data_IF_253143018738
#
_entry.id   IF_253143018738
#
_cell.length_a   1.000
_cell.length_b   1.000
_cell.length_c   1.000
_cell.angle_alpha   90.00
_cell.angle_beta   90.00
_cell.angle_gamma   90.00
#
_symmetry.space_group_name_H-M   'P 1'
#
loop_
_entity.id
_entity.type
_entity.pdbx_description
1 polymer ?
#
# COMPACT_ATOMS: atom_id res chain seq x y z
N UNK A 1 18.94 -22.76 -13.45
CA UNK A 1 18.43 -21.78 -14.55
C UNK A 1 18.39 -20.27 -14.66
N UNK A 2 19.48 -19.37 -14.26
CA UNK A 2 19.04 -18.07 -14.34
C UNK A 2 18.65 -17.56 -15.31
N UNK A 3 17.24 -16.94 -15.80
CA UNK A 3 16.89 -16.22 -16.65
C UNK A 3 17.38 -14.83 -16.14
N UNK A 4 18.33 -14.30 -16.56
CA UNK A 4 19.15 -12.96 -16.67
C UNK A 4 18.11 -12.65 -18.10
N UNK A 5 16.70 -11.92 -17.86
CA UNK A 5 16.13 -11.17 -18.66
C UNK A 5 16.75 -9.99 -18.66
N UNK A 6 17.82 -10.09 -19.99
CA UNK A 6 17.78 -8.68 -20.28
C UNK A 6 17.10 -7.45 -20.24
N UNK A 7 15.96 -7.50 -20.35
CA UNK A 7 15.18 -6.00 -20.30
C UNK A 7 14.82 -6.12 -18.39
N UNK A 8 15.12 -4.38 -18.70
CA UNK A 8 14.95 -3.57 -17.11
C UNK A 8 13.98 -3.87 -16.92
N UNK A 9 12.57 -3.47 -17.43
CA UNK A 9 11.04 -3.80 -16.78
C UNK A 9 11.09 -5.44 -17.26
N UNK A 10 10.31 -6.11 -16.21
CA UNK A 10 9.33 -7.42 -16.18
C UNK A 10 8.66 -7.30 -17.47
N UNK A 11 8.73 -7.97 -18.62
CA UNK A 11 7.22 -8.05 -19.40
C UNK A 11 6.04 -8.43 -19.17
N UNK A 12 6.08 -9.61 -17.91
CA UNK A 12 5.16 -10.45 -17.46
C UNK A 12 4.91 -10.12 -15.87
N UNK A 13 4.35 -9.49 -15.52
CA UNK A 13 4.12 -9.71 -13.77
C UNK A 13 4.98 -10.73 -13.06
N UNK A 14 6.56 -10.62 -12.05
CA UNK A 14 7.39 -11.11 -11.61
C UNK A 14 7.46 -12.40 -12.72
N UNK A 15 7.87 -11.93 -14.42
CA UNK A 15 8.11 -12.53 -15.21
C UNK A 15 7.60 -14.14 -15.33
N UNK A 16 5.97 -14.20 -14.91
CA UNK A 16 5.42 -15.67 -14.55
C UNK A 16 5.86 -15.97 -15.97
N UNK A 17 5.39 -17.65 -16.25
CA UNK A 17 4.89 -18.51 -17.59
C UNK A 17 4.06 -17.59 -18.09
N UNK A 18 4.25 -17.43 -19.90
CA UNK A 18 3.19 -17.06 -20.21
C UNK A 18 2.08 -17.60 -20.58
N UNK A 19 1.64 -19.33 -19.83
CA UNK A 19 0.64 -20.12 -19.88
C UNK A 19 -0.07 -19.90 -18.56
N UNK A 20 0.99 -19.42 -17.60
CA UNK A 20 0.10 -19.34 -16.38
C UNK A 20 -0.75 -17.86 -16.41
N UNK A 21 -0.10 -16.72 -17.07
CA UNK A 21 -0.56 -15.84 -17.27
C UNK A 21 -1.99 -15.60 -17.98
N UNK A 22 -1.88 -16.85 -19.01
CA UNK A 22 -3.23 -16.92 -19.80
C UNK A 22 -4.13 -17.23 -19.33
N UNK A 23 -4.30 -18.65 -18.65
CA UNK A 23 -4.93 -19.05 -17.09
C UNK A 23 -5.72 -18.08 -15.68
N UNK A 24 -4.82 -17.71 -15.62
CA UNK A 24 -5.02 -16.58 -14.25
C UNK A 24 -5.71 -15.27 -14.68
N UNK A 25 -5.34 -14.88 -15.76
CA UNK A 25 -6.42 -13.48 -16.08
C UNK A 25 -8.24 -13.55 -16.25
N UNK A 26 -8.09 -14.70 -16.55
CA UNK A 26 -9.94 -14.59 -16.73
C UNK A 26 -10.43 -14.68 -15.13
N UNK A 27 -9.52 -15.62 -14.25
CA UNK A 27 -10.21 -15.42 -12.88
C UNK A 27 -9.86 -14.37 -12.27
N UNK A 28 -8.65 -13.88 -12.56
CA UNK A 28 -8.13 -12.50 -12.14
C UNK A 28 -9.70 -11.42 -12.42
N UNK A 29 -9.92 -11.09 -13.46
CA UNK A 29 -10.69 -10.46 -14.04
C UNK A 29 -12.11 -10.59 -13.18
N UNK A 30 -12.89 -12.01 -13.29
CA UNK A 30 -13.90 -12.30 -12.12
C UNK A 30 -13.87 -11.94 -10.49
N UNK A 31 -12.69 -11.94 -10.27
CA UNK A 31 -12.14 -11.31 -8.78
C UNK A 31 -12.41 -9.95 -8.74
N UNK A 32 -11.46 -9.50 -9.70
CA UNK A 32 -11.99 -7.78 -9.47
C UNK A 32 -12.76 -7.28 -9.57
N UNK A 33 -13.68 -7.60 -10.26
CA UNK A 33 -14.94 -7.67 -10.53
C UNK A 33 -16.00 -7.79 -9.09
N UNK A 34 -16.02 -9.02 -9.23
CA UNK A 34 -16.61 -8.95 -7.52
C UNK A 34 -15.84 -8.04 -6.65
N UNK A 35 -14.61 -7.72 -6.60
CA UNK A 35 -14.02 -6.98 -5.53
C UNK A 35 -14.89 -5.48 -5.96
N UNK A 36 -15.57 -4.84 -7.17
CA UNK A 36 -16.08 -3.90 -7.16
C UNK A 36 -17.24 -3.47 -6.71
N UNK A 37 -18.30 -4.85 -6.60
CA UNK A 37 -19.29 -4.70 -6.32
C UNK A 37 -18.79 -4.58 -4.61
N UNK A 38 -17.72 -5.45 -3.91
CA UNK A 38 -17.66 -5.78 -2.69
C UNK A 38 -17.70 -4.40 -2.11
N UNK A 39 -16.72 -3.22 -2.57
CA UNK A 39 -16.12 -2.11 -2.20
C UNK A 39 -17.15 -0.98 -2.15
N UNK A 40 -18.28 -1.60 -3.63
CA UNK A 40 -19.40 -0.34 -3.77
C UNK A 40 -20.36 -0.34 -2.44
N UNK A 41 -20.36 -1.70 -1.78
CA UNK A 41 -21.08 -1.84 -0.67
C UNK A 41 -20.85 -1.24 0.30
N UNK A 42 -19.28 -1.65 0.81
CA UNK A 42 -18.42 -0.71 2.22
C UNK A 42 -18.32 0.71 1.72
N UNK A 43 -18.21 0.97 0.28
CA UNK A 43 -17.96 2.21 0.54
C UNK A 43 -20.19 3.32 0.49
N UNK A 44 -20.65 2.43 0.31
CA UNK A 44 -22.41 3.50 0.08
C UNK A 44 -22.74 2.93 2.12
N UNK A 45 -21.45 1.83 2.86
CA UNK A 45 -22.16 1.85 4.63
C UNK A 45 -21.22 3.01 5.02
N UNK A 46 -19.60 3.39 4.61
CA UNK A 46 -19.23 4.25 4.70
C UNK A 46 -19.77 5.99 4.63
N UNK A 47 -19.84 5.85 3.84
CA UNK A 47 -20.37 7.33 3.47
C UNK A 47 -22.15 7.64 4.08
N UNK A 48 -22.91 6.41 4.35
CA UNK A 48 -24.01 6.76 5.27
C UNK A 48 -23.62 6.84 6.60
N UNK A 49 -22.65 6.23 7.11
CA UNK A 49 -22.18 6.51 8.42
C UNK A 49 -21.18 7.86 9.04
N UNK A 50 -20.59 8.92 7.42
CA UNK A 50 -20.31 9.87 7.65
C UNK A 50 -21.39 10.36 7.42
N UNK A 51 -22.63 10.85 6.88
CA UNK A 51 -23.67 11.33 6.74
C UNK A 51 -24.40 11.33 8.66
N UNK A 52 -24.41 10.30 9.02
CA UNK A 52 -25.13 10.07 10.80
C UNK A 52 -24.29 10.76 11.83
N UNK A 53 -22.65 10.60 11.19
CA UNK A 53 -21.72 11.27 11.99
C UNK A 53 -21.61 12.76 12.02
N UNK A 54 -22.10 13.22 10.40
CA UNK A 54 -22.29 14.58 10.47
C UNK A 54 -23.14 15.29 10.78
N UNK A 55 -24.72 14.59 10.96
CA UNK A 55 -25.77 14.75 11.15
C UNK A 55 -25.85 14.47 13.22
N UNK A 56 -25.20 14.17 13.65
CA UNK A 56 -24.77 14.08 15.23
C UNK A 56 -24.02 15.33 15.35
N UNK A 57 -23.04 15.23 14.48
CA UNK A 57 -22.56 16.65 14.82
C UNK A 57 -23.06 17.91 14.82
N UNK A 58 -23.87 18.11 14.11
CA UNK A 58 -25.18 19.34 14.35
C UNK A 58 -26.25 19.52 15.95
N UNK A 59 -26.14 18.59 16.47
CA UNK A 59 -26.66 18.29 17.70
C UNK A 59 -25.76 18.61 18.88
N UNK A 60 -26.45 20.46 19.41
CA UNK A 60 -25.00 21.01 20.76
C UNK A 60 -24.86 19.81 21.69
N UNK A 61 -23.36 20.58 21.75
CA UNK A 61 -22.79 19.50 22.59
C UNK A 61 -21.98 18.05 22.33
N UNK A 62 -22.71 18.04 20.84
CA UNK A 62 -21.95 16.11 20.43
C UNK A 62 -20.61 16.31 20.00
N UNK A 63 -20.33 17.26 19.12
CA UNK A 63 -18.74 17.43 19.10
C UNK A 63 -18.08 17.41 20.03
N UNK A 64 -18.16 18.48 20.85
CA UNK A 64 -17.22 18.34 22.06
C UNK A 64 -17.34 17.08 23.12
N UNK A 65 -18.42 16.17 23.15
CA UNK A 65 -18.37 15.28 23.73
C UNK A 65 -17.70 14.47 22.91
N UNK A 66 -17.82 13.75 22.01
CA UNK A 66 -17.01 12.96 20.89
C UNK A 66 -15.49 13.38 20.84
N UNK A 67 -15.25 14.70 21.37
CA UNK A 67 -13.53 14.94 21.51
C UNK A 67 -12.84 14.48 22.54
N UNK A 68 -13.87 15.05 24.01
CA UNK A 68 -13.44 14.38 25.00
C UNK A 68 -13.57 12.93 25.23
N UNK A 69 -14.66 12.45 24.74
CA UNK A 69 -14.29 10.66 24.68
C UNK A 69 -12.80 10.22 24.10
N UNK A 70 -13.04 10.30 23.08
CA UNK A 70 -11.59 10.40 22.15
C UNK A 70 -10.09 11.00 23.22
N UNK A 71 -10.23 11.99 23.65
CA UNK A 71 -9.18 12.33 24.16
C UNK A 71 -8.99 11.73 25.79
N UNK A 72 -9.91 10.96 26.39
CA UNK A 72 -10.17 10.13 27.62
C UNK A 72 -9.75 8.44 27.14
N UNK A 73 -10.06 8.28 25.97
CA UNK A 73 -9.44 6.83 25.46
C UNK A 73 -8.00 7.03 25.07
N UNK A 74 -7.66 7.56 24.53
CA UNK A 74 -6.58 7.91 23.94
C UNK A 74 -5.52 7.72 25.02
N UNK A 75 -5.90 8.66 26.05
CA UNK A 75 -4.99 8.84 27.92
C UNK A 75 -4.95 7.47 28.51
N UNK A 76 -5.96 6.45 28.21
CA UNK A 76 -5.97 5.53 29.09
C UNK A 76 -4.88 4.43 27.83
N UNK A 77 -5.14 4.68 26.73
CA UNK A 77 -4.46 3.52 26.01
C UNK A 77 -2.85 4.24 26.41
N UNK A 78 -2.55 5.49 26.18
CA UNK A 78 -1.37 6.04 26.50
C UNK A 78 -0.90 5.01 27.90
N UNK A 79 -1.09 5.38 28.87
CA UNK A 79 -0.53 4.14 29.87
C UNK A 79 -0.36 2.79 29.64
N UNK A 80 -1.02 2.17 29.07
CA UNK A 80 -0.53 0.41 28.38
C UNK A 80 0.49 0.96 27.31
N UNK A 81 0.51 1.96 26.39
CA UNK A 81 1.46 2.19 25.83
C UNK A 81 2.64 2.45 26.46
N UNK A 82 3.13 3.32 27.21
CA UNK A 82 4.13 3.35 28.32
C UNK A 82 4.67 2.31 28.81
N UNK A 83 3.52 1.05 28.89
CA UNK A 83 3.93 0.38 29.96
C UNK A 83 4.60 -1.05 28.89
N UNK A 84 3.65 -0.96 27.55
CA UNK A 84 3.97 -2.59 26.75
C UNK A 84 4.88 -2.13 25.30
N UNK A 85 4.48 -0.72 24.64
CA UNK A 85 5.36 -0.35 23.26
C UNK A 85 6.86 -0.52 23.92
N UNK A 86 7.59 -0.47 22.57
CA UNK A 86 8.72 0.01 22.56
C UNK A 86 9.50 1.66 22.51
N UNK A 87 8.43 2.41 21.85
CA UNK A 87 7.94 3.72 21.63
C UNK A 87 6.96 3.76 22.03
N UNK A 88 6.44 4.80 23.08
CA UNK A 88 5.54 5.27 23.66
C UNK A 88 4.54 5.95 22.32
N UNK A 89 5.15 7.10 21.38
CA UNK A 89 4.73 7.48 20.61
C UNK A 89 3.41 6.68 19.65
N UNK A 90 3.61 4.99 19.55
CA UNK A 90 3.07 4.41 19.18
C UNK A 90 1.85 3.91 19.71
N UNK A 91 1.23 5.09 20.54
CA UNK A 91 0.27 4.53 21.54
C UNK A 91 -0.82 4.60 20.16
N UNK A 92 -1.13 5.46 18.76
CA UNK A 92 -2.38 5.38 17.82
C UNK A 92 -2.57 3.97 17.73
N UNK A 93 -1.16 3.31 17.56
CA UNK A 93 -0.98 2.14 16.64
C UNK A 93 -1.58 0.88 17.83
N UNK A 94 -1.41 0.87 18.83
CA UNK A 94 -2.29 0.57 20.02
C UNK A 94 -3.78 0.61 20.16
N UNK A 95 -4.09 1.90 20.18
CA UNK A 95 -5.31 2.47 20.12
C UNK A 95 -6.31 1.80 19.05
N UNK A 96 -5.78 1.86 17.74
CA UNK A 96 -6.22 1.11 16.61
C UNK A 96 -6.48 -0.26 16.87
N UNK A 97 -5.53 -0.99 17.17
CA UNK A 97 -5.63 -2.23 17.67
C UNK A 97 -6.66 -2.37 18.46
N UNK A 98 -6.89 -1.78 19.73
CA UNK A 98 -7.83 -2.28 20.53
C UNK A 98 -9.34 -1.72 20.45
N UNK A 99 -9.22 -0.53 19.51
CA UNK A 99 -10.82 -0.40 19.16
C UNK A 99 -11.38 -1.52 18.19
N UNK A 100 -10.34 -2.27 17.33
CA UNK A 100 -10.74 -2.98 16.58
C UNK A 100 -11.13 -4.29 17.35
N UNK A 101 -10.53 -4.78 18.23
CA UNK A 101 -10.74 -5.83 18.99
C UNK A 101 -12.03 -5.48 20.10
N UNK A 102 -12.23 -4.47 20.43
CA UNK A 102 -13.39 -3.91 21.68
C UNK A 102 -14.43 -3.65 20.23
N UNK A 103 -14.97 -3.58 19.18
CA UNK A 103 -15.80 -3.34 18.16
C UNK A 103 -16.19 -4.46 17.23
N UNK A 104 -14.89 -4.56 16.49
CA UNK A 104 -15.53 -5.50 15.44
C UNK A 104 -14.97 -6.95 15.57
N UNK A 105 -14.35 -7.46 16.83
CA UNK A 105 -14.25 -8.39 17.57
C UNK A 105 -15.24 -9.19 17.98
N UNK A 106 -15.75 -8.57 19.26
CA UNK A 106 -17.29 -8.82 19.97
C UNK A 106 -18.39 -9.09 18.71
N UNK A 107 -18.71 -8.51 18.13
CA UNK A 107 -19.58 -8.67 16.73
C UNK A 107 -19.31 -9.70 15.89
N UNK A 108 -18.19 -9.78 15.78
CA UNK A 108 -17.76 -11.43 14.75
C UNK A 108 -18.21 -12.17 15.69
N UNK A 109 -17.77 -12.47 17.05
CA UNK A 109 -18.06 -13.63 17.55
C UNK A 109 -19.22 -13.89 17.67
N UNK A 110 -20.31 -12.59 18.45
CA UNK A 110 -21.44 -12.66 18.46
C UNK A 110 -22.27 -13.35 17.32
N UNK A 111 -22.06 -13.18 15.73
CA UNK A 111 -22.25 -13.65 14.87
C UNK A 111 -21.40 -15.10 15.03
N UNK A 112 -20.66 -15.71 15.33
CA UNK A 112 -20.16 -17.16 15.35
C UNK A 112 -21.22 -17.59 16.54
N UNK A 113 -21.24 -17.12 17.52
CA UNK A 113 -22.35 -17.61 18.40
C UNK A 113 -23.68 -18.13 17.76
N UNK A 114 -24.20 -16.99 17.11
CA UNK A 114 -25.98 -17.32 16.18
C UNK A 114 -25.54 -18.16 15.45
N UNK A 115 -24.84 -18.46 14.54
CA UNK A 115 -24.24 -19.09 13.53
C UNK A 115 -24.99 -18.98 11.94
N UNK A 116 -26.11 -18.65 12.19
CA UNK A 116 -26.72 -17.81 10.85
C UNK A 116 -26.46 -16.40 10.81
N UNK A 117 -26.47 -16.01 9.39
CA UNK A 117 -25.59 -14.82 8.86
C UNK A 117 -27.02 -13.77 9.82
N UNK A 118 -26.33 -12.87 10.46
CA UNK A 118 -27.37 -11.93 10.59
C UNK A 118 -27.03 -10.45 10.20
N UNK A 119 -27.69 -9.88 9.16
CA UNK A 119 -27.20 -8.46 8.68
C UNK A 119 -26.67 -7.56 9.30
N UNK A 120 -27.61 -6.85 10.72
CA UNK A 120 -26.97 -5.98 11.44
C UNK A 120 -25.69 -6.29 11.99
N UNK A 121 -25.35 -7.36 12.69
CA UNK A 121 -24.11 -7.50 12.36
C UNK A 121 -22.97 -7.81 11.11
N UNK A 122 -23.45 -8.11 10.40
CA UNK A 122 -22.33 -7.82 9.08
C UNK A 122 -22.06 -6.27 8.64
N UNK A 123 -23.43 -5.50 8.88
CA UNK A 123 -23.04 -4.07 9.07
C UNK A 123 -22.40 -3.55 10.17
N UNK A 124 -22.43 -4.08 11.25
CA UNK A 124 -22.19 -3.64 12.41
C UNK A 124 -20.61 -3.90 12.15
N UNK A 125 -20.18 -5.02 11.85
CA UNK A 125 -18.71 -5.27 11.68
C UNK A 125 -18.02 -4.58 10.95
N UNK A 126 -18.45 -4.31 9.36
CA UNK A 126 -18.42 -3.48 8.59
C UNK A 126 -18.10 -1.78 9.17
N UNK A 127 -19.15 -1.65 9.72
CA UNK A 127 -18.70 -0.08 10.07
C UNK A 127 -17.61 -0.23 11.65
N UNK A 128 -17.26 -1.12 12.27
CA UNK A 128 -16.11 -1.02 13.42
C UNK A 128 -14.91 -1.29 12.15
N UNK A 129 -14.50 -2.15 11.40
CA UNK A 129 -13.48 -2.38 10.20
C UNK A 129 -13.20 -1.26 9.70
N UNK A 130 -14.05 -1.17 8.85
CA UNK A 130 -14.01 0.36 7.81
C UNK A 130 -14.43 2.10 8.28
N UNK A 131 -15.32 2.18 9.24
CA UNK A 131 -16.10 3.26 9.92
C UNK A 131 -16.48 4.60 8.74
N UNK A 132 -16.57 5.37 9.63
CA UNK A 132 -17.29 6.65 8.51
C UNK A 132 -16.25 7.38 7.51
N UNK A 133 -16.73 7.56 5.95
CA UNK A 133 -15.58 7.93 5.53
C UNK A 133 -14.11 6.86 5.06
N UNK A 134 -14.51 5.48 5.25
CA UNK A 134 -13.91 4.43 5.40
C UNK A 134 -12.42 4.69 6.52
N UNK A 135 -12.31 5.83 7.33
CA UNK A 135 -11.08 6.31 8.31
C UNK A 135 -10.93 5.61 9.53
N UNK A 136 -11.94 4.19 9.66
CA UNK A 136 -11.64 3.13 10.45
C UNK A 136 -10.60 1.89 9.62
N UNK A 137 -10.81 1.80 8.23
CA UNK A 137 -9.50 1.13 7.46
C UNK A 137 -8.20 1.76 7.45
N UNK A 138 -8.31 3.35 7.15
CA UNK A 138 -7.08 4.05 7.18
C UNK A 138 -6.40 4.01 8.02
N UNK A 139 -7.18 3.97 9.39
CA UNK A 139 -6.38 3.84 10.77
C UNK A 139 -5.67 2.70 11.12
N UNK A 140 -6.50 1.58 10.68
CA UNK A 140 -6.35 0.07 10.72
C UNK A 140 -4.72 -0.28 9.59
N UNK A 141 -4.99 0.69 8.60
CA UNK A 141 -3.94 0.17 7.84
C UNK A 141 -3.01 0.78 7.76
N UNK A 142 -2.66 2.07 8.21
CA UNK A 142 -1.47 2.88 8.33
C UNK A 142 -1.16 2.69 9.55
N UNK A 143 -1.60 1.61 10.98
CA UNK A 143 -1.22 1.16 11.80
C UNK A 143 -0.47 0.10 11.46
N UNK A 144 -0.98 -0.83 10.75
CA UNK A 144 -0.39 -1.99 10.20
C UNK A 144 1.05 -1.50 9.10
N UNK A 145 0.75 -0.75 8.91
CA UNK A 145 1.58 -0.06 7.81
C UNK A 145 3.00 0.16 8.51
N UNK A 146 2.94 1.32 9.33
CA UNK A 146 3.46 1.55 10.36
C UNK A 146 4.14 0.58 11.22
N UNK A 147 3.68 -0.27 11.66
CA UNK A 147 4.11 -1.27 12.66
C UNK A 147 4.95 -2.22 12.11
N UNK A 148 4.94 -2.34 10.73
CA UNK A 148 5.76 -3.10 9.59
C UNK A 148 7.03 -2.65 9.61
N UNK A 149 7.28 -1.80 9.86
CA UNK A 149 8.91 -0.63 9.38
C UNK A 149 9.40 -1.08 11.00
N UNK A 150 8.65 -1.53 12.17
CA UNK A 150 9.23 -1.87 13.15
C UNK A 150 10.13 -3.06 13.04
N UNK A 151 11.31 -3.43 13.47
CA UNK A 151 11.82 -5.07 13.44
C UNK A 151 11.44 -5.42 14.77
N UNK A 152 10.36 -6.60 14.43
CA UNK A 152 9.92 -7.24 15.79
C UNK A 152 8.82 -7.05 16.01
N UNK A 153 8.02 -5.95 15.24
CA UNK A 153 6.78 -5.00 15.67
C UNK A 153 6.94 -3.93 17.54
N UNK A 154 6.05 -3.58 17.35
CA UNK A 154 5.67 -2.26 18.18
C UNK A 154 5.87 -2.46 19.93
N UNK A 155 5.57 -3.40 20.23
CA UNK A 155 5.73 -4.23 21.57
C UNK A 155 7.33 -4.55 22.09
N UNK A 156 7.38 -4.35 23.42
CA UNK A 156 8.59 -4.75 24.23
C UNK A 156 8.89 -5.93 23.71
N UNK A 157 8.31 -6.93 23.90
CA UNK A 157 7.86 -8.30 23.88
C UNK A 157 7.68 -8.98 22.89
N UNK A 158 8.42 -9.88 21.77
CA UNK A 158 7.79 -10.61 20.61
C UNK A 158 7.16 -11.95 21.05
N UNK A 159 5.73 -11.66 20.13
CA UNK A 159 4.85 -12.80 20.38
C UNK A 159 5.60 -14.39 20.11
N UNK A 160 5.06 -15.38 20.35
CA UNK A 160 5.51 -16.63 19.55
C UNK A 160 5.04 -16.49 18.10
N UNK A 161 3.79 -16.19 18.06
CA UNK A 161 3.50 -16.40 16.42
C UNK A 161 4.70 -15.23 15.35
N UNK A 162 5.02 -14.18 15.65
CA UNK A 162 5.94 -13.33 15.85
C UNK A 162 7.52 -14.00 15.12
N UNK A 163 7.91 -14.66 15.99
CA UNK A 163 8.69 -16.21 15.73
C UNK A 163 8.37 -16.98 14.80
N UNK A 164 7.64 -17.42 14.68
CA UNK A 164 6.93 -18.30 13.89
C UNK A 164 6.18 -18.30 12.44
N UNK A 165 5.56 -16.78 12.46
CA UNK A 165 5.74 -16.77 11.01
C UNK A 165 6.16 -14.95 10.01
N UNK A 166 6.80 -15.03 11.39
CA UNK A 166 7.94 -13.67 10.45
C UNK A 166 7.16 -12.32 10.40
N UNK A 167 5.85 -12.10 10.93
CA UNK A 167 4.94 -11.28 10.56
C UNK A 167 4.70 -10.81 12.63
N UNK A 168 4.79 -9.95 12.60
CA UNK A 168 4.34 -9.69 14.27
C UNK A 168 2.65 -9.33 14.52
N UNK A 169 2.54 -10.32 15.55
CA UNK A 169 1.18 -10.20 16.14
C UNK A 169 0.05 -9.13 15.77
N UNK A 170 0.78 -8.03 15.69
CA UNK A 170 -0.41 -6.66 15.59
C UNK A 170 -0.27 -6.38 13.97
N UNK A 171 0.39 -6.59 13.30
CA UNK A 171 0.48 -6.87 11.53
C UNK A 171 -0.59 -7.95 11.57
N UNK A 172 -1.00 -9.20 11.84
CA UNK A 172 -1.18 -10.27 11.39
C UNK A 172 -2.99 -9.48 12.23
N UNK A 173 -3.45 -9.05 12.99
CA UNK A 173 -3.94 -8.60 13.89
C UNK A 173 -4.66 -7.62 13.10
N UNK A 174 -4.34 -6.79 12.53
CA UNK A 174 -4.71 -5.69 11.10
C UNK A 174 -4.87 -6.38 10.14
N UNK A 175 -4.21 -7.07 9.85
CA UNK A 175 -4.37 -7.51 8.22
C UNK A 175 -5.73 -8.75 8.18
N UNK A 176 -6.17 -9.70 8.87
CA UNK A 176 -6.74 -10.73 8.93
C UNK A 176 -8.05 -9.99 8.74
N UNK A 177 -8.95 -8.84 9.84
CA UNK A 177 -10.24 -8.64 9.52
C UNK A 177 -10.35 -7.14 8.67
N UNK A 178 -8.70 -6.69 7.99
CA UNK A 178 -9.30 -6.26 6.67
C UNK A 178 -9.34 -6.75 5.73
N UNK A 179 -8.89 -8.17 5.45
CA UNK A 179 -8.86 -8.69 4.88
C UNK A 179 -7.78 -8.30 3.30
N UNK A 180 -6.85 -7.97 4.43
CA UNK A 180 -4.67 -8.08 3.87
C UNK A 180 -4.55 -9.34 3.90
N UNK A 181 -4.03 -10.03 3.24
CA UNK A 181 -2.96 -11.35 2.54
C UNK A 181 -1.86 -10.77 3.94
N UNK A 182 -1.63 -11.22 4.99
CA UNK A 182 -0.36 -11.03 6.01
C UNK A 182 0.80 -11.35 5.38
N UNK A 183 1.82 -10.52 4.89
CA UNK A 183 3.06 -10.79 4.14
C UNK A 183 3.54 -9.10 4.31
N UNK A 184 3.90 -8.86 5.57
CA UNK A 184 4.94 -7.05 5.36
C UNK A 184 5.81 -7.38 4.57
N UNK A 185 6.63 -8.44 4.40
CA UNK A 185 8.07 -8.65 3.65
C UNK A 185 7.84 -7.90 2.28
N UNK A 186 7.08 -8.29 1.77
CA UNK A 186 6.68 -7.60 0.32
C UNK A 186 6.80 -6.36 0.50
N UNK A 187 6.58 -5.32 0.92
CA UNK A 187 6.16 -3.94 1.42
C UNK A 187 7.54 -3.48 1.49
N UNK A 188 7.49 -4.09 2.70
CA UNK A 188 8.99 -3.75 3.14
C UNK A 188 10.57 -3.86 3.25
N UNK A 189 10.70 -4.96 2.42
CA UNK A 189 11.98 -5.45 1.65
C UNK A 189 11.78 -5.35 0.63
N UNK A 190 10.88 -5.70 -0.55
CA UNK A 190 10.63 -5.20 -1.92
C UNK A 190 10.38 -4.14 -2.39
N UNK A 191 9.36 -3.31 -1.83
CA UNK A 191 9.24 -1.72 -2.26
C UNK A 191 10.07 -1.08 -2.14
N UNK A 192 10.09 -1.12 -0.62
CA UNK A 192 11.26 0.11 -0.35
C UNK A 192 12.34 0.24 -0.80
N UNK A 193 12.73 -1.69 -1.29
CA UNK A 193 14.09 -1.49 -1.95
C UNK A 193 14.00 -1.22 -2.90
N UNK A 194 13.39 -1.40 -4.36
CA UNK A 194 13.00 -1.03 -5.50
C UNK A 194 12.66 0.54 -5.81
N UNK A 195 11.52 0.78 -4.77
CA UNK A 195 11.44 2.29 -4.86
C UNK A 195 10.72 2.73 -5.86
N UNK A 196 9.23 1.75 -6.14
CA UNK A 196 8.79 2.16 -7.25
C UNK A 196 9.36 2.10 -8.79
N UNK A 197 10.67 1.32 -8.69
CA UNK A 197 11.19 1.16 -9.75
C UNK A 197 10.90 0.04 -10.80
N UNK A 198 11.94 -0.72 -11.67
CA UNK A 198 11.41 -1.24 -12.95
C UNK A 198 11.25 -2.75 -12.11
N UNK A 199 12.10 -2.90 -11.57
CA UNK A 199 11.35 -4.44 -10.59
C UNK A 199 11.20 -4.49 -9.37
N UNK A 200 10.24 -3.11 -9.33
CA UNK A 200 9.09 -3.23 -8.30
C UNK A 200 7.82 -4.01 -8.51
N UNK A 201 7.33 -5.06 -8.04
CA UNK A 201 6.11 -5.90 -8.35
C UNK A 201 4.93 -4.57 -8.06
N UNK A 202 5.04 -3.60 -7.28
CA UNK A 202 3.86 -2.57 -6.88
C UNK A 202 4.02 -1.34 -7.70
N UNK A 203 5.44 -1.13 -9.07
CA UNK A 203 5.52 -0.14 -9.98
C UNK A 203 4.16 -0.19 -10.88
N UNK A 204 3.69 1.19 -10.94
CA UNK A 204 2.59 1.35 -12.14
C UNK A 204 3.18 2.36 -13.02
N UNK A 205 4.28 2.33 -13.53
CA UNK A 205 5.16 2.82 -14.21
C UNK A 205 4.91 2.57 -15.82
N UNK A 206 3.89 1.38 -15.79
CA UNK A 206 3.26 1.44 -17.19
C UNK A 206 2.41 1.60 -17.64
N UNK A 207 1.69 2.25 -16.81
CA UNK A 207 -0.10 2.80 -17.08
C UNK A 207 -0.35 4.35 -16.78
N UNK A 208 -0.94 4.87 -17.51
CA UNK A 208 -1.48 6.19 -17.41
C UNK A 208 -2.67 6.39 -16.11
N UNK A 209 -2.31 7.18 -15.39
CA UNK A 209 -2.75 7.20 -14.03
C UNK A 209 -4.10 8.21 -14.16
N UNK A 210 -4.59 8.39 -15.68
CA UNK A 210 -5.83 9.46 -15.21
C UNK A 210 -6.43 8.78 -16.70
N UNK A 211 -6.45 6.84 -16.66
CA UNK A 211 -7.40 6.35 -17.29
C UNK A 211 -7.80 5.05 -16.57
N UNK A 212 -9.17 5.01 -16.21
CA UNK A 212 -9.68 3.85 -15.64
C UNK A 212 -9.82 2.72 -16.17
N UNK A 213 -9.05 2.96 -17.33
CA UNK A 213 -9.40 1.26 -18.12
C UNK A 213 -8.34 0.57 -17.64
N UNK A 214 -6.73 1.49 -17.65
CA UNK A 214 -5.67 1.06 -17.00
C UNK A 214 -5.22 0.61 -15.82
N UNK A 215 -6.25 1.36 -15.00
CA UNK A 215 -6.52 1.17 -13.57
C UNK A 215 -6.96 0.03 -13.37
N UNK A 216 -7.82 -0.76 -13.98
CA UNK A 216 -8.70 -1.53 -14.22
C UNK A 216 -7.49 -3.09 -14.59
N UNK A 217 -6.69 -2.87 -15.81
CA UNK A 217 -5.71 -3.39 -15.82
C UNK A 217 -4.77 -3.91 -14.93
N UNK A 218 -4.18 -2.92 -13.95
CA UNK A 218 -3.56 -2.85 -12.84
C UNK A 218 -3.92 -3.77 -12.00
N UNK A 219 -5.23 -3.55 -11.75
CA UNK A 219 -5.99 -4.21 -10.64
C UNK A 219 -5.75 -5.40 -10.94
N UNK A 220 -6.11 -6.51 -12.38
CA UNK A 220 -5.83 -7.62 -12.63
C UNK A 220 -4.75 -8.31 -12.97
N UNK A 221 -3.88 -7.59 -13.60
CA UNK A 221 -1.99 -7.75 -13.98
C UNK A 221 -1.21 -7.70 -12.75
N UNK A 222 -1.72 -6.68 -11.34
CA UNK A 222 -0.38 -6.51 -10.44
C UNK A 222 -1.24 -7.37 -9.38
N UNK A 223 -1.95 -6.08 -9.09
CA UNK A 223 -2.85 -6.20 -7.53
C UNK A 223 -2.95 -7.50 -7.34
N UNK A 224 -3.84 -8.72 -8.02
CA UNK A 224 -3.77 -9.93 -8.13
C UNK A 224 -3.18 -10.92 -7.53
N UNK A 225 -1.91 -10.49 -8.48
CA UNK A 225 -0.57 -11.34 -8.10
C UNK A 225 0.10 -11.26 -7.33
N UNK A 226 0.33 -9.62 -6.22
CA UNK A 226 0.36 -9.29 -5.18
C UNK A 226 -0.76 -9.70 -4.31
N UNK A 227 -1.35 -9.54 -4.65
CA UNK A 227 -2.88 -10.34 -3.58
C UNK A 227 -2.76 -12.09 -3.37
N UNK A 228 -2.57 -13.07 -4.06
CA UNK A 228 -2.36 -14.27 -3.97
C UNK A 228 -0.82 -14.01 -3.51
N UNK A 229 0.28 -13.36 -3.19
CA UNK A 229 1.68 -13.39 -2.81
C UNK A 229 2.23 -13.79 -4.05
N UNK A 230 2.31 -14.22 -5.25
CA UNK A 230 2.94 -14.86 -6.52
C UNK A 230 4.05 -14.46 -6.75
N UNK A 231 3.67 -12.15 -7.14
CA UNK A 231 4.62 -11.67 -7.62
C UNK A 231 5.55 -11.46 -6.65
N UNK A 232 5.58 -11.23 -5.01
CA UNK A 232 6.86 -11.16 -4.52
C UNK A 232 7.55 -12.38 -4.15
N UNK A 233 6.65 -13.64 -4.07
CA UNK A 233 7.39 -14.67 -4.09
C UNK A 233 8.48 -15.06 -4.75
N UNK A 234 8.22 -14.83 -6.28
CA UNK A 234 8.95 -14.99 -7.87
C UNK A 234 10.44 -13.75 -7.65
N UNK A 235 10.04 -12.70 -6.84
CA UNK A 235 11.12 -11.88 -6.81
C UNK A 235 11.83 -12.34 -5.68
N UNK A 236 11.01 -12.48 -4.41
CA UNK A 236 12.59 -13.13 -3.42
C UNK A 236 13.11 -14.67 -3.65
N UNK A 237 12.59 -15.51 -4.70
CA UNK A 237 13.34 -16.78 -5.02
C UNK A 237 14.19 -16.28 -6.34
N UNK A 238 14.04 -15.26 -6.95
CA UNK A 238 15.32 -14.78 -7.80
C UNK A 238 16.21 -13.92 -7.83
N UNK A 239 16.25 -13.20 -6.00
CA UNK A 239 17.70 -13.61 -4.94
C UNK A 239 17.56 -14.16 -4.09
N UNK A 240 17.06 -15.49 -4.30
CA UNK A 240 17.62 -16.71 -3.54
C UNK A 240 17.55 -16.36 -1.94
N UNK A 241 16.20 -15.29 -1.61
CA UNK A 241 15.67 -14.82 -0.09
C UNK A 241 14.70 -16.08 0.29
N UNK A 242 15.39 -17.46 0.77
CA UNK A 242 14.45 -18.63 1.63
C UNK A 242 14.05 -18.06 2.35
N UNK A 243 14.54 -17.45 3.49
CA UNK A 243 13.07 -16.93 5.10
C UNK A 243 12.19 -16.26 4.49
N UNK A 244 12.45 -14.90 3.70
CA UNK A 244 11.40 -14.33 3.07
C UNK A 244 10.08 -14.91 2.15
N UNK A 245 10.41 -15.87 1.34
CA UNK A 245 9.44 -16.94 0.97
C UNK A 245 9.17 -17.44 1.96
N UNK A 246 9.57 -18.41 2.47
CA UNK A 246 9.04 -18.92 3.96
C UNK A 246 8.03 -18.75 4.53
N UNK A 247 7.99 -17.11 4.85
CA UNK A 247 7.26 -16.15 6.00
C UNK A 247 6.05 -15.48 4.82
N UNK A 248 6.46 -15.86 3.26
CA UNK A 248 5.37 -15.48 2.01
C UNK A 248 4.14 -16.67 2.51
N UNK A 249 4.57 -17.81 2.41
CA UNK A 249 3.91 -19.19 2.20
C UNK A 249 3.49 -19.07 3.51
N UNK A 250 3.95 -19.44 4.53
CA UNK A 250 3.05 -19.36 6.04
C UNK A 250 2.04 -18.16 6.47
N UNK A 251 2.45 -16.83 5.67
CA UNK A 251 0.87 -16.01 6.35
C UNK A 251 -0.03 -16.30 5.17
N UNK A 252 0.10 -16.62 4.34
CA UNK A 252 -0.86 -16.95 3.06
C UNK A 252 -1.46 -18.45 3.13
N UNK A 253 -0.90 -18.92 3.97
CA UNK A 253 -1.61 -20.53 4.24
C UNK A 253 -2.08 -20.38 5.12
N UNK A 254 -2.33 -19.73 6.75
CA UNK A 254 -2.75 -18.97 7.56
C UNK A 254 -4.18 -18.34 7.06
N UNK A 255 -3.94 -17.06 6.63
CA UNK A 255 -4.96 -16.79 5.87
C UNK A 255 -5.96 -17.50 5.57
N UNK A 256 -5.49 -18.46 4.08
CA UNK A 256 -6.37 -19.73 3.46
C UNK A 256 -6.76 -20.37 4.89
N UNK A 257 -6.18 -20.77 5.53
CA UNK A 257 -6.61 -21.94 6.85
C UNK A 257 -7.63 -21.68 7.13
N UNK A 258 -7.59 -20.06 8.14
CA UNK A 258 -8.73 -19.41 8.67
C UNK A 258 -9.91 -19.18 7.88
N UNK A 259 -9.62 -18.91 6.44
CA UNK A 259 -11.10 -18.83 5.81
C UNK A 259 -11.60 -20.52 5.12
N UNK A 260 -10.92 -21.19 5.34
CA UNK A 260 -11.34 -22.73 4.97
C UNK A 260 -12.01 -22.95 6.63
N UNK A 261 -11.34 -23.18 7.75
CA UNK A 261 -12.06 -23.57 8.67
C UNK A 261 -13.11 -22.48 8.90
N UNK A 262 -13.37 -21.65 8.35
CA UNK A 262 -14.44 -20.23 8.88
C UNK A 262 -15.56 -20.63 7.89
N UNK A 263 -15.49 -21.38 6.78
CA UNK A 263 -15.84 -21.85 5.64
C UNK A 263 -16.32 -23.34 5.97
N UNK A 264 -16.07 -24.35 6.59
CA UNK A 264 -16.00 -25.90 7.15
C UNK A 264 -17.18 -25.28 8.26
N UNK A 265 -17.33 -24.73 9.26
CA UNK A 265 -18.13 -23.82 10.41
C UNK A 265 -19.52 -23.10 9.66
N UNK A 266 -19.60 -22.19 8.74
CA UNK A 266 -20.13 -21.56 7.75
C UNK A 266 -19.74 -20.79 6.75
N UNK A 267 -20.34 -21.42 5.16
CA UNK A 267 -19.64 -20.86 4.05
C UNK A 267 -20.19 -19.41 3.94
N UNK A 268 -21.22 -19.05 4.51
CA UNK A 268 -22.13 -17.36 4.16
C UNK A 268 -20.90 -16.62 5.63
N UNK A 269 -20.90 -17.13 6.32
CA UNK A 269 -20.25 -15.93 7.61
C UNK A 269 -18.38 -16.03 6.97
N UNK A 270 -18.46 -16.78 6.32
CA UNK A 270 -16.86 -17.26 5.44
C UNK A 270 -16.43 -15.88 4.55
N UNK A 271 -17.98 -15.87 3.88
CA UNK A 271 -17.98 -15.20 2.62
C UNK A 271 -18.20 -13.70 2.82
N UNK A 272 -19.25 -13.68 4.13
CA UNK A 272 -18.87 -12.29 4.63
C UNK A 272 -18.12 -11.40 5.27
N UNK A 273 -17.03 -12.52 6.22
CA UNK A 273 -16.22 -11.88 7.01
C UNK A 273 -14.89 -11.94 6.98
N UNK A 274 -14.51 -12.56 5.31
CA UNK A 274 -13.48 -12.60 5.09
C UNK A 274 -13.13 -12.28 3.41
N UNK A 275 -13.84 -13.06 2.74
CA UNK A 275 -13.95 -12.96 1.67
C UNK A 275 -14.33 -11.77 0.86
N UNK A 276 -15.47 -11.17 1.39
CA UNK A 276 -16.11 -9.74 1.19
C UNK A 276 -14.87 -8.47 2.02
N UNK A 277 -14.20 -8.51 3.24
CA UNK A 277 -13.36 -7.81 3.05
C UNK A 277 -11.84 -7.75 2.25
N UNK A 278 -11.40 -9.14 2.14
CA UNK A 278 -10.42 -9.23 1.04
C UNK A 278 -10.98 -8.64 -0.19
N UNK A 279 -11.79 -9.12 -0.50
CA UNK A 279 -12.18 -8.07 -2.02
C UNK A 279 -12.30 -6.76 -2.19
N UNK A 280 -12.45 -6.24 -0.91
CA UNK A 280 -13.03 -4.48 -1.12
C UNK A 280 -11.50 -4.09 -0.30
N UNK A 281 -10.77 -4.29 0.49
CA UNK A 281 -9.75 -4.21 0.49
C UNK A 281 -8.29 -4.48 -0.60
N UNK A 282 -8.84 -5.39 -1.33
CA UNK A 282 -7.75 -5.13 -2.70
C UNK A 282 -7.89 -3.90 -3.49
N UNK A 283 -9.12 -3.35 -3.61
CA UNK A 283 -9.38 -2.08 -4.30
C UNK A 283 -9.03 -0.98 -3.58
N UNK A 284 -9.56 -1.23 -2.63
CA UNK A 284 -8.38 0.17 -1.80
C UNK A 284 -7.35 0.11 -1.33
N UNK A 285 -5.94 -0.92 -1.64
CA UNK A 285 -4.80 -1.35 -1.58
C UNK A 285 -4.29 -0.78 -3.09
N UNK A 286 -5.14 -1.26 -4.30
CA UNK A 286 -4.86 -0.67 -5.52
C UNK A 286 -4.71 0.82 -5.87
N UNK A 287 -5.96 1.29 -5.21
CA UNK A 287 -6.04 2.94 -5.02
C UNK A 287 -5.21 3.17 -4.58
N UNK A 288 -4.56 2.89 -3.50
CA UNK A 288 -3.42 3.53 -2.76
C UNK A 288 -2.05 3.45 -3.50
N UNK A 289 -1.70 2.34 -3.28
CA UNK A 289 -0.45 2.59 -4.67
C UNK A 289 -0.42 2.68 -5.72
N UNK A 290 -1.60 2.91 -6.45
CA UNK A 290 -1.62 3.74 -7.60
C UNK A 290 -1.46 5.49 -7.27
N UNK A 291 -2.08 5.65 -6.46
CA UNK A 291 -2.16 7.36 -6.00
C UNK A 291 -0.94 7.57 -5.15
N UNK A 292 -0.26 6.95 -4.50
CA UNK A 292 1.30 7.66 -4.27
C UNK A 292 2.09 7.29 -5.24
N UNK A 293 2.43 6.74 -6.24
CA UNK A 293 2.95 6.58 -6.95
C UNK A 293 2.57 7.18 -8.43
N UNK A 294 1.89 7.70 -8.83
CA UNK A 294 1.01 8.23 -9.64
C UNK A 294 1.51 8.89 -11.33
N UNK A 295 2.63 9.39 -11.13
CA UNK A 295 3.37 10.59 -11.87
C UNK A 295 4.72 10.33 -12.37
N UNK A 296 4.81 9.61 -13.31
CA UNK A 296 6.28 9.25 -14.17
C UNK A 296 6.24 10.01 -15.52
N UNK A 297 5.54 10.25 -15.73
CA UNK A 297 5.69 10.56 -17.83
C UNK A 297 6.77 11.75 -17.74
N UNK A 298 8.07 11.49 -18.71
CA UNK A 298 9.00 12.79 -18.32
C UNK A 298 10.06 12.14 -17.84
N UNK A 299 9.89 11.10 -16.69
CA UNK A 299 10.98 10.38 -15.79
C UNK A 299 11.95 10.31 -16.69
N UNK A 300 13.59 10.81 -16.12
CA UNK A 300 14.77 10.31 -17.33
C UNK A 300 15.67 9.39 -16.63
N UNK A 301 15.37 9.34 -15.29
CA UNK A 301 16.17 7.58 -14.36
C UNK A 301 15.10 7.71 -14.21
N UNK A 302 14.59 5.63 -14.34
CA UNK A 302 13.53 4.91 -13.86
C UNK A 302 13.83 4.87 -12.22
N UNK A 303 14.65 4.68 -11.83
CA UNK A 303 15.32 4.95 -10.21
C UNK A 303 14.67 5.72 -9.43
N UNK A 304 14.42 7.09 -10.28
CA UNK A 304 14.42 8.88 -9.48
C UNK A 304 13.02 8.30 -8.38
N UNK A 305 12.70 7.82 -7.39
CA UNK A 305 11.36 7.54 -7.00
C UNK A 305 10.95 8.92 -6.21
N UNK A 306 12.00 9.78 -5.99
CA UNK A 306 11.26 11.27 -5.71
C UNK A 306 10.63 11.82 -6.27
N UNK A 307 10.56 11.36 -7.66
CA UNK A 307 9.85 11.75 -8.59
C UNK A 307 8.48 11.59 -8.92
N UNK A 308 8.42 10.16 -8.93
CA UNK A 308 7.09 9.41 -8.97
C UNK A 308 6.22 9.41 -7.60
N UNK A 309 7.23 9.37 -6.78
CA UNK A 309 6.54 9.13 -5.09
C UNK A 309 5.45 10.19 -5.22
N UNK A 310 4.95 10.47 -4.44
CA UNK A 310 3.72 11.71 -3.67
C UNK A 310 3.95 12.01 -2.47
N UNK A 311 3.53 13.41 -2.24
CA UNK A 311 3.52 13.62 -1.12
C UNK A 311 1.76 14.44 -1.03
N UNK A 312 1.60 13.70 0.12
CA UNK A 312 -0.37 14.76 0.23
C UNK A 312 0.18 15.08 1.60
N UNK A 313 -0.26 16.55 1.97
CA UNK A 313 -0.48 17.19 2.98
C UNK A 313 -1.76 17.63 3.29
N UNK A 314 -2.33 17.60 4.75
CA UNK A 314 -3.44 19.01 5.32
C UNK A 314 -4.82 18.28 4.97
N UNK A 315 -5.24 16.71 4.97
CA UNK A 315 -6.64 16.46 4.83
C UNK A 315 -6.54 15.84 5.88
N UNK A 316 -8.30 15.41 6.38
CA UNK A 316 -8.97 15.39 7.69
C UNK A 316 -8.30 13.97 7.80
N UNK A 317 -7.61 13.32 6.71
CA UNK A 317 -7.15 11.63 6.98
C UNK A 317 -5.86 11.83 6.69
N UNK A 318 -4.72 12.55 7.28
CA UNK A 318 -3.39 11.86 7.55
C UNK A 318 -3.05 11.48 8.50
N UNK A 319 -3.20 10.05 8.68
CA UNK A 319 -3.44 9.18 9.75
C UNK A 319 -1.58 8.44 10.26
N UNK A 320 -0.83 8.83 11.38
CA UNK A 320 0.01 8.56 11.38
C UNK A 320 1.41 9.08 10.09
N UNK A 321 0.99 10.12 10.03
CA UNK A 321 1.98 11.22 8.41
C UNK A 321 1.94 10.42 7.23
N UNK A 322 1.18 9.52 7.18
CA UNK A 322 1.08 8.61 5.90
C UNK A 322 1.25 9.45 4.48
N UNK A 323 0.77 10.95 4.77
CA UNK A 323 0.61 11.61 3.37
C UNK A 323 2.59 12.38 3.48
N UNK A 324 3.25 11.94 4.08
CA UNK A 324 4.22 12.15 3.90
C UNK A 324 5.53 11.16 3.40
N UNK A 325 4.70 10.28 2.12
CA UNK A 325 4.92 9.07 1.20
C UNK A 325 6.62 9.68 0.80
N UNK A 326 7.04 10.58 0.68
CA UNK A 326 8.61 10.77 -0.01
C UNK A 326 9.97 10.28 1.38
N UNK A 327 9.13 11.47 2.37
CA UNK A 327 9.98 11.02 3.33
C UNK A 327 10.16 9.58 4.13
N UNK A 328 8.89 8.71 4.00
CA UNK A 328 8.68 7.59 4.07
C UNK A 328 9.34 6.85 2.88
N UNK A 329 9.64 6.43 2.03
CA UNK A 329 10.54 5.97 1.08
C UNK A 329 11.95 6.46 1.41
N UNK A 330 12.32 7.38 1.57
CA UNK A 330 13.81 7.83 2.20
C UNK A 330 14.30 7.58 3.38
N UNK A 331 13.41 7.55 4.21
CA UNK A 331 13.92 6.99 5.79
C UNK A 331 12.53 5.72 5.96
N UNK A 332 13.05 4.55 5.51
CA UNK A 332 11.49 3.80 5.72
C UNK A 332 11.74 3.57 7.20
N UNK A 333 12.52 3.32 7.96
CA UNK A 333 12.76 2.74 9.25
C UNK A 333 12.71 4.14 10.02
N UNK A 334 12.60 5.10 10.04
CA UNK A 334 12.46 6.39 10.57
C UNK A 334 10.79 6.19 11.40
N UNK A 335 10.44 6.54 12.73
CA UNK A 335 9.95 6.76 13.35
C UNK A 335 8.50 7.68 12.73
N UNK A 336 7.54 7.35 12.42
CA UNK A 336 6.28 8.34 11.71
C UNK A 336 5.99 9.73 11.94
N UNK A 337 6.55 9.74 13.29
CA UNK A 337 6.12 11.36 14.01
C UNK A 337 7.26 12.26 13.68
N UNK A 338 8.37 11.78 13.07
CA UNK A 338 9.98 13.04 12.49
C UNK A 338 9.17 13.16 10.71
N UNK A 339 8.22 12.50 10.48
CA UNK A 339 8.02 12.74 9.07
C UNK A 339 8.33 14.70 8.63
N UNK A 340 7.02 15.01 9.80
CA UNK A 340 6.84 16.85 8.93
C UNK A 340 8.42 17.41 9.11
N UNK A 341 8.93 17.40 10.07
CA UNK A 341 10.58 17.65 10.25
C UNK A 341 11.50 17.43 9.67
N UNK A 342 11.51 15.63 8.93
CA UNK A 342 12.09 15.70 8.26
C UNK A 342 12.07 16.04 6.54
N UNK A 343 10.80 16.20 5.99
CA UNK A 343 10.02 16.89 5.29
C UNK A 343 10.36 18.14 4.92
N UNK A 344 10.44 19.06 5.79
CA UNK A 344 12.05 20.25 6.06
C UNK A 344 13.07 20.18 5.55
N UNK A 345 13.74 19.10 5.87
CA UNK A 345 15.24 18.81 5.41
C UNK A 345 15.60 18.28 4.17
N UNK A 346 14.40 17.51 4.00
CA UNK A 346 15.02 17.26 2.39
C UNK A 346 13.94 17.85 1.29
N UNK A 347 13.48 19.17 1.58
CA UNK A 347 12.60 20.29 0.08
C UNK A 347 13.99 20.19 -0.84
N UNK A 348 15.34 20.51 -0.76
CA UNK A 348 16.20 21.01 -1.20
C UNK A 348 16.81 19.62 -2.59
N UNK A 349 16.08 18.06 -1.94
CA UNK A 349 16.48 17.00 -2.82
C UNK A 349 15.24 16.95 -3.73
N UNK A 350 14.09 17.08 -3.19
CA UNK A 350 12.66 17.22 -3.56
C UNK A 350 12.58 18.27 -4.80
N UNK A 351 13.35 19.12 -4.59
CA UNK A 351 12.77 20.65 -5.65
C UNK A 351 13.81 20.13 -6.86
N UNK A 352 14.70 19.42 -6.56
CA UNK A 352 16.11 19.07 -7.80
C UNK A 352 15.27 17.85 -8.50
N UNK A 353 14.85 17.08 -7.57
CA UNK A 353 13.84 15.58 -8.32
C UNK A 353 12.43 16.14 -9.04
N UNK A 354 12.18 17.77 -8.52
CA UNK A 354 10.90 17.72 -8.87
C UNK A 354 9.77 16.77 -8.57
N UNK A 355 9.49 17.05 -7.43
CA UNK A 355 8.90 16.12 -6.77
C UNK A 355 7.08 16.61 -6.78
N UNK A 356 6.31 15.97 -6.78
CA UNK A 356 4.82 16.26 -6.45
C UNK A 356 4.81 16.54 -4.82
N UNK A 357 4.15 17.84 -4.51
CA UNK A 357 3.51 17.99 -2.92
C UNK A 357 1.90 18.53 -3.52
N UNK A 358 1.29 18.12 -2.71
CA UNK A 358 -0.08 18.21 -2.79
C UNK A 358 -0.59 18.81 -1.51
N UNK A 359 -1.44 19.75 -1.42
CA UNK A 359 -2.31 19.99 0.03
C UNK A 359 -3.74 19.66 -0.01
N UNK A 360 -4.39 19.53 0.58
CA UNK A 360 -5.92 19.60 1.03
C UNK A 360 -6.15 18.55 0.00
N UNK A 361 -5.42 17.28 -0.02
CA UNK A 361 -5.84 16.14 -0.58
C UNK A 361 -5.45 14.67 0.22
N UNK A 362 -6.29 13.81 0.41
CA UNK A 362 -6.25 12.62 0.23
C UNK A 362 -5.87 11.63 -0.81
N UNK A 363 -5.14 10.55 -0.80
CA UNK A 363 -5.41 9.28 -1.81
C UNK A 363 -6.49 8.99 -2.50
N UNK A 364 -7.44 8.57 -1.68
CA UNK A 364 -8.54 8.93 -2.05
C UNK A 364 -9.33 10.11 -3.01
N UNK A 365 -8.62 11.54 -2.93
CA UNK A 365 -9.20 12.71 -3.72
C UNK A 365 -8.46 12.37 -4.61
N UNK A 366 -7.37 12.30 -5.09
CA UNK A 366 -6.48 12.26 -6.08
C UNK A 366 -6.47 11.43 -6.61
N UNK A 367 -6.64 9.73 -5.94
CA UNK A 367 -7.55 9.00 -7.17
C UNK A 367 -8.67 9.42 -8.14
N UNK A 368 -9.56 10.27 -7.07
CA UNK A 368 -10.66 10.02 -7.87
C UNK A 368 -10.93 11.45 -9.22
N UNK A 369 -10.08 12.50 -8.51
CA UNK A 369 -9.36 13.61 -9.51
C UNK A 369 -8.70 13.28 -10.93
N UNK A 370 -7.89 12.36 -10.50
CA UNK A 370 -7.44 11.66 -11.74
C UNK A 370 -8.28 10.36 -12.52
N UNK A 371 -9.15 10.27 -11.97
CA UNK A 371 -10.18 9.12 -13.23
C UNK A 371 -11.06 9.42 -13.34
N UNK A 372 -11.75 11.16 -12.91
CA UNK A 372 -12.40 12.56 -13.17
C UNK A 372 -11.76 13.32 -14.36
N UNK A 373 -10.46 13.01 -14.89
CA UNK A 373 -9.12 13.85 -15.22
C UNK A 373 -9.94 15.36 -14.93
N UNK A 374 -9.89 15.91 -13.61
CA UNK A 374 -9.96 17.22 -12.77
C UNK A 374 -8.95 17.82 -13.05
N UNK A 375 -8.37 18.18 -13.53
CA UNK A 375 -6.60 18.42 -13.57
C UNK A 375 -6.78 20.21 -12.71
N UNK A 376 -7.31 20.39 -13.01
CA UNK A 376 -7.69 22.05 -13.32
C UNK A 376 -7.73 22.17 -11.63
N UNK A 377 -8.44 21.46 -10.85
CA UNK A 377 -9.16 20.96 -9.37
C UNK A 377 -7.78 20.75 -8.57
N UNK A 378 -6.95 19.83 -9.29
CA UNK A 378 -5.47 19.03 -9.06
C UNK A 378 -4.83 20.25 -9.22
N UNK A 379 -4.33 20.88 -10.00
CA UNK A 379 -3.43 21.93 -10.12
C UNK A 379 -3.83 22.96 -8.90
N UNK A 380 -5.11 23.80 -8.94
CA UNK A 380 -5.00 24.52 -7.11
C UNK A 380 -4.65 23.71 -6.27
N UNK A 381 -4.20 22.68 -6.06
CA UNK A 381 -3.98 21.96 -4.96
C UNK A 381 -2.42 21.55 -4.77
N UNK A 382 -1.58 21.66 -5.78
CA UNK A 382 -0.53 21.42 -6.61
C UNK A 382 0.39 22.15 -5.85
N UNK A 383 1.65 22.40 -4.73
CA UNK A 383 2.33 22.91 -3.82
C UNK A 383 3.69 22.90 -5.00
N UNK A 384 3.80 23.72 -5.55
CA UNK A 384 5.16 23.66 -7.06
C UNK A 384 5.98 24.72 -6.07
N UNK A 385 7.67 24.19 -6.76
CA UNK A 385 8.97 24.30 -6.30
C UNK A 385 9.13 25.60 -6.54
N UNK A 386 8.56 26.32 -7.95
CA UNK A 386 8.37 27.59 -8.23
C UNK A 386 7.10 27.90 -8.78
N UNK A 387 6.82 29.78 -9.00
CA UNK A 387 5.72 30.16 -9.38
C UNK A 387 5.37 29.32 -10.73
N UNK A 388 4.67 28.65 -11.00
CA UNK A 388 4.21 28.28 -12.19
C UNK A 388 2.22 29.07 -12.28
N UNK A 389 2.00 29.09 -13.95
CA UNK A 389 0.74 29.73 -14.13
C UNK A 389 -0.44 28.68 -14.02
N UNK A 390 -1.73 28.71 -13.93
CA UNK A 390 -2.30 27.45 -13.37
C UNK A 390 -2.87 26.18 -14.90
N UNK A 391 -2.78 27.36 -15.78
CA UNK A 391 -2.12 26.35 -17.16
C UNK A 391 -1.06 25.90 -17.20
N UNK A 392 0.04 26.31 -16.81
CA UNK A 392 1.36 25.52 -17.06
C UNK A 392 1.38 24.10 -15.48
N UNK A 393 0.22 24.50 -14.51
CA UNK A 393 0.72 23.15 -13.54
C UNK A 393 -0.35 22.22 -14.22
N UNK A 394 -1.68 22.42 -14.85
CA UNK A 394 -2.45 21.51 -15.86
C UNK A 394 -1.62 20.79 -16.32
N UNK A 395 -1.08 21.29 -17.43
CA UNK A 395 0.01 20.86 -18.93
C UNK A 395 1.07 20.16 -17.84
N UNK A 396 1.72 20.36 -16.89
CA UNK A 396 2.62 19.40 -15.75
C UNK A 396 2.05 18.16 -15.62
N UNK A 397 0.78 18.48 -15.02
CA UNK A 397 0.31 16.87 -14.36
C UNK A 397 -0.45 16.28 -15.30
N UNK A 398 -0.89 16.83 -16.88
CA UNK A 398 -1.07 16.11 -17.94
C UNK A 398 -0.33 15.02 -18.49
N UNK A 399 1.22 15.73 -18.40
CA UNK A 399 2.16 15.20 -18.95
C UNK A 399 2.92 14.09 -17.51
N UNK A 400 3.15 14.49 -16.85
CA UNK A 400 3.35 13.60 -15.24
C UNK A 400 2.60 12.32 -15.30
N UNK A 401 0.94 12.21 -15.40
CA UNK A 401 -0.12 11.41 -15.34
C UNK A 401 -0.01 10.26 -16.13
N UNK A 402 1.47 10.25 -17.60
CA UNK A 402 1.06 9.27 -18.66
C UNK A 402 2.22 8.11 -18.19
N UNK A 403 2.47 7.09 -18.67
CA UNK A 403 3.33 6.32 -18.43
C UNK A 403 4.74 6.69 -18.45
N UNK A 404 6.05 5.84 -17.70
CA UNK A 404 7.27 6.31 -17.96
C UNK A 404 7.69 5.88 -19.21
N UNK A 405 8.91 6.63 -19.68
CA UNK A 405 9.11 6.90 -21.03
C UNK A 405 10.06 5.06 -21.02
N UNK A 406 9.38 4.13 -20.63
CA UNK A 406 10.02 2.58 -20.73
C UNK A 406 10.52 2.18 -21.77
N UNK A 407 9.97 2.37 -23.22
CA UNK A 407 11.43 2.01 -24.81
C UNK A 407 12.47 2.68 -24.31
N UNK A 408 12.72 4.28 -23.71
CA UNK A 408 13.85 5.08 -23.88
C UNK A 408 14.66 4.43 -22.65
N UNK A 409 14.18 4.07 -21.47
CA UNK A 409 14.75 3.40 -20.89
C UNK A 409 15.26 2.13 -20.88
N UNK A 410 14.72 1.19 -21.45
CA UNK A 410 14.92 0.06 -22.25
C UNK A 410 16.69 0.28 -22.93
N UNK A 411 15.87 0.68 -24.06
CA UNK A 411 17.23 1.42 -25.22
C UNK A 411 18.75 1.71 -24.18
N UNK A 412 18.61 2.78 -23.15
CA UNK A 412 19.90 3.30 -22.45
C UNK A 412 20.40 2.12 -21.81
N UNK A 413 18.99 0.88 -21.31
CA UNK A 413 19.57 -0.30 -20.51
C UNK A 413 20.49 -1.25 -20.98
N UNK A 414 19.99 -1.64 -22.55
CA UNK A 414 20.37 -2.33 -23.54
C UNK A 414 22.11 -1.90 -23.68
N UNK A 415 22.27 -0.78 -24.37
CA UNK A 415 23.36 0.22 -24.29
C UNK A 415 24.36 0.06 -23.25
N UNK A 416 23.90 0.31 -22.19
CA UNK A 416 24.82 0.04 -21.22
C UNK A 416 25.30 -1.41 -20.81
N UNK A 417 24.17 -2.64 -20.81
CA UNK A 417 25.05 -3.86 -21.06
C UNK A 417 25.63 -4.39 -22.30
N UNK A 418 25.58 -4.07 -23.16
CA UNK A 418 26.63 -4.14 -24.34
C UNK A 418 28.20 -3.16 -24.21
N UNK A 419 28.17 -2.34 -23.55
CA UNK A 419 29.32 -1.58 -23.50
C UNK A 419 29.57 -2.58 -22.23
N UNK A 420 29.14 -2.96 -21.14
CA UNK A 420 29.85 -3.88 -19.86
C UNK A 420 30.10 -5.04 -20.47
N UNK A 421 29.78 -5.69 -21.49
CA UNK A 421 29.85 -6.77 -22.47
C UNK A 421 31.54 -6.63 -23.03
N UNK A 422 31.58 -5.38 -23.53
CA UNK A 422 33.00 -5.22 -24.66
C UNK A 422 33.77 -5.01 -23.64
N UNK A 423 33.75 -4.68 -22.66
CA UNK A 423 34.79 -4.08 -21.39
C UNK A 423 35.08 -5.68 -20.64
N UNK A 424 34.25 -6.68 -20.91
CA UNK A 424 34.74 -7.73 -19.95
C UNK A 424 35.42 -8.91 -21.07
N UNK A 425 35.48 -8.27 -22.17
CA UNK A 425 36.31 -9.18 -23.08
C UNK A 425 37.34 -9.00 -22.92
N UNK A 426 38.00 -9.66 -22.97
CA UNK A 426 39.81 -9.45 -22.68
C UNK A 426 40.38 -9.28 -24.39
N UNK A 427 41.08 -8.54 -25.15
CA UNK A 427 41.62 -8.16 -25.85
C UNK A 427 42.39 -7.43 -25.45
N UNK A 428 43.73 -8.10 -25.71
CA UNK A 428 44.97 -7.62 -25.24
C UNK A 428 45.19 -7.97 -23.97
N UNK A 429 45.82 -9.63 -24.05
CA UNK A 429 46.87 -10.35 -23.27
C UNK A 429 48.05 -8.77 -23.14
N UNK A 430 48.90 -8.95 -22.08
CA UNK A 430 50.11 -8.08 -21.67
C UNK A 430 51.07 -9.02 -23.17
N UNK A 431 51.54 -8.44 -23.82
CA UNK A 431 53.32 -8.89 -24.78
C UNK A 431 54.15 -9.44 -23.23
N UNK A 432 54.26 -10.81 -23.27
CA UNK A 432 55.37 -10.88 -23.16
C UNK A 432 56.34 -11.80 -23.98
N UNK A 433 57.32 -10.89 -24.33
CA UNK A 433 58.30 -11.39 -25.00
C UNK A 433 59.36 -9.58 -25.55
N UNK A 434 60.64 -10.13 -24.71
CA UNK A 434 61.90 -9.93 -25.36
C UNK A 434 62.89 -10.54 -23.67
N UNK A 435 63.57 -11.17 -23.75
CA UNK A 435 64.41 -12.16 -23.35
C UNK A 435 65.29 -11.65 -24.24
N UNK A 436 67.07 -10.93 -24.13
CA UNK A 436 68.06 -10.39 -24.32
C UNK A 436 68.88 -10.19 -23.46
#
# INVERSE_FOLDING_TARGET
MAHSTDSLYPRLPANVSPVFHFVAIPLFAVLVAFSGVAIIAILTLSFALQLGRWLLGCVPGMKRFGDAWVKGYHRQVQRLADRWLKDPRDEPILAAALTLALTAGPVFILQLWLGAVAWPLVLAFYAAVYGPNIRGFVRSFSSMHQEGHVPGGVFKRPSRLDKWCGNSFLYMFFAIPMGLTPHALAHLQQHHRENAGPLDIYATARYDHANLWHFVVYMVREVMYQQFLISPYLYFRSREKRAQMRAMVTGNLLHLALFTALAGYSLPIAVFYMLVPWCASNVLMGVIHWSQHAFYGGQADPRAYMYNTVTLLEKPVNILNEGYHVCHHHWANVHWSESPQLFERIKPEMRAAQSMVFRDLSVMDLFLLLMLRRFEVLADKLEWWEPLSQEQKVALLRQRVRPAPIQEHERVHQQALARRKVTLEPGFAPVQGAQS
#
